data_IF_812495394402
#
_entry.id   IF_812495394402
#
_cell.length_a   1.000
_cell.length_b   1.000
_cell.length_c   1.000
_cell.angle_alpha   90.00
_cell.angle_beta   90.00
_cell.angle_gamma   90.00
#
_symmetry.space_group_name_H-M   'P 1'
#
loop_
_entity.id
_entity.type
_entity.pdbx_description
1 polymer ?
#
# COMPACT_ATOMS: atom_id res chain seq x y z
N UNK A 1 4.69 10.59 5.22
CA UNK A 1 5.40 11.32 5.91
C UNK A 1 4.12 11.86 7.48
N UNK A 2 4.86 11.95 8.40
CA UNK A 2 3.38 12.66 9.57
C UNK A 2 3.22 13.30 9.74
N UNK A 3 1.64 13.42 10.19
CA UNK A 3 1.09 14.80 10.52
C UNK A 3 1.13 14.84 11.92
N UNK A 4 2.40 15.74 12.00
CA UNK A 4 2.70 16.15 13.40
C UNK A 4 2.12 17.29 13.89
N UNK A 5 1.39 18.27 13.09
CA UNK A 5 0.63 19.27 13.77
C UNK A 5 -0.89 18.65 14.09
N UNK A 6 -1.35 17.73 13.52
CA UNK A 6 -2.40 17.34 14.12
C UNK A 6 -2.61 16.61 15.82
N UNK A 7 -1.59 16.31 15.49
CA UNK A 7 -1.05 15.44 16.93
C UNK A 7 -0.61 16.53 18.13
N UNK A 8 -0.32 17.95 17.85
CA UNK A 8 -0.01 18.53 18.79
C UNK A 8 -0.90 19.80 18.93
N UNK A 9 -1.99 19.72 18.16
CA UNK A 9 -2.94 19.92 18.26
C UNK A 9 -4.37 19.38 18.98
N UNK A 10 -4.15 17.89 19.43
CA UNK A 10 -4.89 16.77 19.71
C UNK A 10 -4.44 17.01 21.33
N UNK A 11 -3.42 17.09 21.50
CA UNK A 11 -2.84 17.52 22.94
C UNK A 11 -2.93 18.65 23.51
N UNK A 12 -3.38 19.85 22.64
CA UNK A 12 -3.05 21.20 23.25
C UNK A 12 -5.24 20.99 23.60
N UNK A 13 -5.85 20.66 22.56
CA UNK A 13 -7.19 20.81 22.53
C UNK A 13 -7.78 20.21 24.02
N UNK A 14 -7.03 18.96 24.08
CA UNK A 14 -7.31 17.48 25.85
C UNK A 14 -6.70 18.34 26.66
N UNK A 15 -5.75 19.60 27.07
CA UNK A 15 -4.66 20.02 27.90
C UNK A 15 -3.53 19.11 27.88
N UNK A 16 -3.41 17.76 27.59
CA UNK A 16 -2.45 17.05 27.57
C UNK A 16 -1.04 17.68 27.32
N UNK A 17 0.13 16.71 28.21
CA UNK A 17 1.53 16.55 27.65
C UNK A 17 1.92 16.08 26.78
N UNK A 18 3.09 16.24 26.28
CA UNK A 18 3.83 14.97 25.21
C UNK A 18 4.72 14.61 26.23
N UNK A 19 5.51 14.89 27.16
CA UNK A 19 5.81 14.63 28.02
C UNK A 19 5.23 13.65 29.07
N UNK A 20 3.91 13.75 29.31
CA UNK A 20 2.92 12.75 29.94
C UNK A 20 2.31 11.68 29.46
N UNK A 21 2.39 11.99 28.10
CA UNK A 21 2.22 10.85 26.79
C UNK A 21 3.29 10.13 26.90
N UNK A 22 4.53 10.71 27.12
CA UNK A 22 6.04 9.37 27.01
C UNK A 22 6.26 8.53 28.25
N UNK A 23 5.63 9.40 29.22
CA UNK A 23 5.59 8.45 30.73
C UNK A 23 4.72 7.35 30.68
N UNK A 24 3.30 7.46 29.98
CA UNK A 24 2.50 6.69 29.59
C UNK A 24 3.10 5.24 28.66
N UNK A 25 3.37 6.02 28.06
CA UNK A 25 4.34 5.08 26.53
C UNK A 25 5.45 4.08 27.22
N UNK A 26 6.23 4.87 28.52
CA UNK A 26 7.50 4.13 29.12
C UNK A 26 8.53 4.94 28.17
N UNK A 27 8.11 5.86 27.05
CA UNK A 27 9.15 6.10 26.41
C UNK A 27 9.81 7.32 26.99
N UNK A 28 11.46 7.83 26.49
CA UNK A 28 11.81 9.02 26.71
C UNK A 28 11.03 10.26 25.49
N UNK A 29 10.92 11.75 26.16
CA UNK A 29 10.24 12.35 25.24
C UNK A 29 11.01 12.75 24.50
N UNK A 30 12.48 12.66 24.24
CA UNK A 30 12.82 13.11 22.68
C UNK A 30 12.50 11.64 21.71
N UNK A 31 12.50 10.72 22.35
CA UNK A 31 11.85 9.64 21.59
C UNK A 31 10.54 9.47 20.89
N UNK A 32 9.62 10.18 21.92
CA UNK A 32 8.31 10.43 21.28
C UNK A 32 8.41 11.85 20.73
N UNK A 33 8.98 12.98 20.36
CA UNK A 33 8.92 14.23 20.12
C UNK A 33 9.82 14.02 18.33
N UNK A 34 10.62 12.77 18.75
CA UNK A 34 11.28 12.67 17.02
C UNK A 34 10.03 11.65 16.05
N UNK A 35 9.49 10.44 16.87
CA UNK A 35 8.10 10.28 16.32
C UNK A 35 7.45 11.11 16.01
N UNK A 36 6.91 11.83 16.61
CA UNK A 36 5.83 12.71 16.40
C UNK A 36 6.38 13.61 14.83
N UNK A 37 7.79 13.86 14.99
CA UNK A 37 8.14 14.38 13.65
C UNK A 37 8.65 13.84 12.49
N UNK A 38 8.49 12.47 12.35
CA UNK A 38 8.71 11.63 11.07
C UNK A 38 10.27 11.21 11.44
N UNK A 39 11.22 11.57 12.27
CA UNK A 39 12.45 11.29 12.74
C UNK A 39 12.94 9.60 12.72
N UNK A 40 11.73 9.36 13.66
CA UNK A 40 11.70 7.78 13.88
C UNK A 40 10.28 7.17 13.81
N UNK A 41 10.41 5.69 13.28
CA UNK A 41 9.23 5.05 13.06
C UNK A 41 8.46 4.78 13.96
N UNK A 42 6.97 5.07 14.04
CA UNK A 42 6.24 4.57 15.20
C UNK A 42 5.64 3.19 14.85
N UNK A 43 6.39 2.26 16.08
CA UNK A 43 5.71 0.93 16.32
C UNK A 43 4.09 0.14 16.14
N UNK A 44 4.08 -0.60 16.05
CA UNK A 44 2.41 -0.93 15.79
C UNK A 44 1.36 -0.61 17.81
N UNK A 45 2.62 -1.13 18.71
CA UNK A 45 2.36 -0.81 19.75
C UNK A 45 1.75 0.56 20.31
N UNK A 46 2.98 1.28 20.37
CA UNK A 46 3.20 2.52 20.28
C UNK A 46 2.37 3.59 20.04
N UNK A 47 1.29 2.98 18.38
CA UNK A 47 0.58 3.27 17.96
C UNK A 47 -1.28 2.78 18.81
N UNK A 48 -0.86 1.99 19.50
CA UNK A 48 -2.33 1.61 20.72
C UNK A 48 -2.18 2.41 21.65
N UNK A 49 -1.11 2.52 21.96
CA UNK A 49 -0.98 3.49 23.19
C UNK A 49 -1.19 5.04 22.95
N UNK A 50 -0.95 5.75 22.05
CA UNK A 50 -1.35 6.73 21.65
C UNK A 50 -2.77 7.03 21.41
N UNK A 51 -3.47 5.77 20.70
CA UNK A 51 -4.64 5.74 20.63
C UNK A 51 -5.68 5.80 22.11
N UNK A 52 -5.15 5.24 23.19
CA UNK A 52 -5.74 5.29 24.39
C UNK A 52 -5.15 6.31 25.10
N UNK A 53 -4.43 6.88 24.89
CA UNK A 53 -3.67 8.13 25.60
C UNK A 53 -4.85 8.65 24.67
N UNK A 54 -5.14 9.44 23.82
CA UNK A 54 -5.63 10.34 23.01
C UNK A 54 -7.05 10.04 22.86
N UNK A 55 -7.40 8.84 23.06
CA UNK A 55 -9.03 8.58 23.27
C UNK A 55 -9.77 8.42 22.25
N UNK A 56 -9.00 8.50 20.75
CA UNK A 56 -9.71 8.40 19.56
C UNK A 56 -9.06 7.31 19.05
N UNK A 57 -9.99 6.49 18.31
CA UNK A 57 -9.79 5.38 17.10
C UNK A 57 -8.41 4.79 16.14
N UNK A 58 -7.68 4.15 16.84
CA UNK A 58 -6.70 3.77 16.17
C UNK A 58 -6.70 3.94 14.55
N UNK A 59 -7.79 3.80 14.02
CA UNK A 59 -7.74 4.22 12.71
C UNK A 59 -7.68 5.63 12.08
N UNK A 60 -7.58 6.37 13.16
CA UNK A 60 -7.53 7.78 13.11
C UNK A 60 -6.09 8.49 13.02
N UNK A 61 -5.47 7.74 14.29
CA UNK A 61 -3.71 7.57 14.45
C UNK A 61 -2.77 6.82 13.18
N UNK A 62 -3.39 6.00 12.60
CA UNK A 62 -3.05 5.05 11.23
C UNK A 62 -2.78 6.31 10.14
N UNK A 63 -4.21 6.61 9.96
CA UNK A 63 -4.21 7.58 8.97
C UNK A 63 -3.41 8.62 8.64
N UNK A 64 -2.71 9.30 10.25
CA UNK A 64 -2.12 10.44 10.45
C UNK A 64 -0.70 9.97 9.97
N UNK A 65 -0.31 8.81 10.73
CA UNK A 65 0.94 7.66 11.01
C UNK A 65 1.22 7.94 9.19
N UNK A 66 0.33 7.49 8.61
CA UNK A 66 0.82 7.44 7.15
C UNK A 66 1.11 8.75 5.98
N UNK A 67 0.64 10.00 6.74
CA UNK A 67 0.67 11.39 6.10
C UNK A 67 -0.62 11.84 5.28
N UNK A 68 -1.06 12.34 4.33
CA UNK A 68 -2.29 12.82 3.32
C UNK A 68 -2.13 11.20 2.58
N UNK A 69 -3.03 10.31 2.65
CA UNK A 69 -2.70 9.34 1.77
C UNK A 69 -3.10 9.80 0.37
N UNK A 70 -1.83 9.52 -0.68
CA UNK A 70 -1.59 9.19 -1.75
C UNK A 70 -2.16 7.75 -1.68
N UNK A 71 -3.04 7.63 -2.20
CA UNK A 71 -3.86 6.27 -2.49
C UNK A 71 -2.74 5.43 -3.06
N UNK A 72 -3.59 4.24 -3.33
CA UNK A 72 -2.62 2.87 -4.04
C UNK A 72 -2.42 3.56 -5.62
N UNK A 73 -2.78 4.97 -6.12
CA UNK A 73 -2.65 5.09 -7.12
C UNK A 73 -1.71 5.73 -7.57
N UNK A 74 -0.81 5.34 -8.50
CA UNK A 74 0.35 6.46 -8.91
C UNK A 74 -0.06 7.53 -9.70
N UNK A 75 0.92 8.43 -10.05
CA UNK A 75 0.60 9.68 -10.71
C UNK A 75 0.03 9.53 -12.15
N UNK A 76 -1.50 9.57 -12.02
CA UNK A 76 -1.82 9.26 -13.43
C UNK A 76 -3.02 8.35 -13.61
N UNK A 77 -3.19 7.64 -12.35
CA UNK A 77 -4.07 6.82 -12.10
C UNK A 77 -5.90 7.15 -11.06
N UNK A 78 -6.64 6.91 -11.48
CA UNK A 78 -7.65 7.02 -10.12
C UNK A 78 -7.55 6.36 -9.47
N UNK A 79 -8.07 6.71 -7.92
CA UNK A 79 -7.76 5.83 -6.74
C UNK A 79 -8.59 4.69 -6.80
N UNK A 80 -8.67 4.02 -6.43
CA UNK A 80 -9.43 2.40 -6.30
C UNK A 80 -10.46 2.31 -5.29
N UNK A 81 -11.46 2.70 -5.46
CA UNK A 81 -12.68 3.23 -4.69
C UNK A 81 -13.28 1.73 -4.67
N UNK A 82 -13.44 1.13 -3.17
CA UNK A 82 -14.47 -0.07 -2.87
C UNK A 82 -15.70 0.69 -2.52
N UNK A 83 -16.54 0.19 -3.57
CA UNK A 83 -17.78 -0.17 -3.28
C UNK A 83 -18.99 0.46 -4.43
N UNK A 84 -18.42 0.62 -5.83
CA UNK A 84 -18.87 0.81 -7.01
C UNK A 84 -18.63 -0.38 -7.89
N UNK A 85 -20.26 -1.11 -8.51
CA UNK A 85 -20.20 -2.09 -9.16
C UNK A 85 -19.72 -1.26 -10.40
N UNK A 86 -18.40 -1.97 -10.84
CA UNK A 86 -17.45 -1.10 -12.07
C UNK A 86 -18.41 -1.76 -12.93
N UNK A 87 -19.28 -0.95 -14.18
CA UNK A 87 -19.65 -0.62 -15.08
C UNK A 87 -19.03 -1.17 -16.40
N UNK A 88 -19.82 -2.30 -17.03
CA UNK A 88 -18.78 -2.69 -18.24
C UNK A 88 -18.04 -1.73 -18.44
N UNK A 89 -17.09 -1.57 -18.91
CA UNK A 89 -16.35 -0.15 -19.47
C UNK A 89 -16.45 -0.54 -20.65
N UNK A 90 -17.37 0.39 -21.37
CA UNK A 90 -17.71 1.01 -22.69
C UNK A 90 -16.62 1.50 -23.06
N UNK A 91 -16.31 0.90 -24.78
CA UNK A 91 -15.09 1.32 -25.28
C UNK A 91 -14.49 2.67 -24.96
N UNK A 92 -13.55 3.26 -23.99
CA UNK A 92 -12.72 4.12 -24.21
C UNK A 92 -11.96 4.36 -25.47
N UNK A 93 -12.84 5.42 -25.85
CA UNK A 93 -12.88 5.99 -27.20
C UNK A 93 -11.11 6.79 -27.24
N UNK A 94 -10.07 6.12 -27.93
CA UNK A 94 -9.17 7.03 -29.31
C UNK A 94 -8.65 8.11 -28.25
N UNK A 95 -8.00 7.99 -27.65
CA UNK A 95 -7.25 9.17 -27.19
C UNK A 95 -5.90 9.50 -26.50
N UNK A 96 -4.79 8.08 -26.49
CA UNK A 96 -3.46 7.50 -26.10
C UNK A 96 -2.66 7.81 -27.39
N UNK A 97 -2.52 8.86 -28.06
CA UNK A 97 -1.31 9.78 -28.93
C UNK A 97 -0.38 9.33 -27.78
N UNK A 98 0.33 8.22 -28.25
CA UNK A 98 2.44 8.86 -27.34
C UNK A 98 2.74 8.51 -29.06
N UNK A 99 3.35 9.41 -29.45
CA UNK A 99 4.26 9.85 -30.62
C UNK A 99 5.01 8.64 -30.98
N UNK A 100 5.16 8.47 -32.41
CA UNK A 100 5.64 7.47 -33.08
C UNK A 100 6.96 7.74 -32.76
N UNK A 101 7.70 6.98 -31.57
CA UNK A 101 8.99 6.23 -31.13
C UNK A 101 9.44 5.02 -31.18
N UNK A 102 9.64 4.55 -32.54
CA UNK A 102 10.59 3.43 -32.89
C UNK A 102 10.66 3.36 -34.69
N UNK A 103 11.60 2.90 -34.92
CA UNK A 103 12.07 2.43 -36.83
C UNK A 103 10.94 1.41 -36.94
N UNK A 104 10.07 0.34 -35.76
CA UNK A 104 9.28 -0.59 -36.51
C UNK A 104 7.97 0.00 -36.62
N UNK A 105 7.32 1.07 -36.28
CA UNK A 105 5.92 1.68 -36.37
C UNK A 105 5.15 0.81 -35.41
N UNK A 106 5.32 0.17 -34.15
CA UNK A 106 4.60 -0.57 -33.46
C UNK A 106 4.13 -0.02 -32.08
N UNK A 107 2.83 0.18 -31.80
CA UNK A 107 1.91 0.69 -30.73
C UNK A 107 2.43 -0.14 -29.90
N UNK A 108 2.41 0.67 -28.42
CA UNK A 108 3.04 0.06 -27.07
C UNK A 108 1.80 -1.29 -26.48
N UNK A 109 0.72 -1.49 -27.55
CA UNK A 109 0.08 -3.02 -27.25
C UNK A 109 0.84 -3.94 -27.84
N UNK A 110 0.94 -3.63 -29.22
CA UNK A 110 1.56 -4.30 -30.18
C UNK A 110 3.22 -5.12 -29.39
N UNK A 111 3.76 -3.86 -29.05
CA UNK A 111 5.03 -4.25 -28.31
C UNK A 111 4.81 -5.04 -27.05
N UNK A 112 3.86 -4.84 -26.31
CA UNK A 112 4.04 -5.97 -25.32
C UNK A 112 3.17 -6.92 -25.64
N UNK A 113 2.68 -7.19 -26.18
CA UNK A 113 2.27 -8.59 -27.00
C UNK A 113 3.13 -9.62 -27.32
N UNK A 114 3.72 -8.62 -28.24
CA UNK A 114 5.18 -9.09 -28.90
C UNK A 114 6.04 -10.22 -27.89
N UNK A 115 6.31 -9.09 -26.62
CA UNK A 115 6.90 -10.31 -25.76
C UNK A 115 6.45 -11.36 -24.86
N UNK A 116 4.85 -11.38 -25.06
CA UNK A 116 4.26 -12.26 -24.21
C UNK A 116 3.77 -13.77 -25.12
N UNK A 117 4.38 -14.01 -26.07
CA UNK A 117 4.23 -15.36 -26.68
C UNK A 117 5.33 -16.38 -26.30
N UNK A 118 4.85 -16.83 -24.52
CA UNK A 118 5.56 -18.02 -24.48
C UNK A 118 4.82 -18.73 -24.44
N UNK A 119 4.86 -20.08 -25.96
CA UNK A 119 4.10 -21.09 -25.75
C UNK A 119 4.08 -22.04 -24.48
N UNK A 120 3.37 -22.15 -23.70
CA UNK A 120 3.88 -23.80 -23.04
C UNK A 120 3.32 -24.87 -23.68
N UNK A 121 3.89 -25.56 -23.99
CA UNK A 121 3.82 -26.85 -24.71
C UNK A 121 3.37 -28.33 -24.19
N UNK A 122 1.85 -28.08 -23.77
CA UNK A 122 1.52 -29.30 -22.80
C UNK A 122 1.16 -30.51 -23.58
N UNK A 123 1.40 -31.68 -23.21
CA UNK A 123 1.71 -32.66 -24.10
C UNK A 123 -0.01 -33.58 -24.23
N UNK A 124 -0.22 -33.98 -25.47
CA UNK A 124 -1.54 -34.83 -25.67
C UNK A 124 -1.53 -35.82 -24.31
N UNK A 125 -2.45 -35.83 -23.90
CA UNK A 125 -3.57 -35.92 -22.49
C UNK A 125 -2.71 -35.58 -21.57
N UNK A 126 -2.54 -34.35 -21.66
CA UNK A 126 -1.98 -33.88 -19.72
C UNK A 126 -3.62 -33.51 -19.75
N UNK A 127 -3.98 -33.83 -18.15
CA UNK A 127 -5.21 -33.35 -17.08
C UNK A 127 -4.67 -32.29 -16.49
N UNK A 128 -5.36 -31.24 -16.75
CA UNK A 128 -4.50 -29.96 -16.24
C UNK A 128 -5.66 -29.86 -15.21
N UNK A 129 -7.01 -30.29 -15.00
CA UNK A 129 -8.03 -30.60 -13.39
C UNK A 129 -7.38 -31.36 -12.55
N UNK A 130 -6.77 -32.60 -12.26
CA UNK A 130 -6.42 -32.98 -11.76
C UNK A 130 -5.43 -32.36 -10.39
N UNK A 131 -5.43 -32.36 -8.81
CA UNK A 131 -4.90 -31.65 -8.51
C UNK A 131 -3.51 -32.04 -8.20
N UNK A 132 -2.47 -31.09 -8.10
CA UNK A 132 -0.88 -31.08 -8.40
C UNK A 132 -0.56 -31.96 -7.62
N UNK A 133 0.51 -33.08 -7.67
CA UNK A 133 1.37 -33.84 -6.87
C UNK A 133 1.65 -33.56 -5.67
N UNK A 134 1.32 -33.99 -4.92
CA UNK A 134 1.82 -33.21 -3.26
C UNK A 134 3.39 -33.54 -3.05
N UNK A 135 3.58 -34.57 -3.51
CA UNK A 135 5.06 -34.19 -3.79
C UNK A 135 6.24 -32.92 -4.31
N UNK A 136 5.18 -32.16 -5.48
CA UNK A 136 5.75 -30.65 -5.92
C UNK A 136 6.23 -29.62 -4.57
N UNK A 137 5.24 -29.98 -3.54
CA UNK A 137 5.42 -29.19 -2.60
C UNK A 137 6.47 -29.68 -1.40
N UNK A 138 7.46 -30.70 -1.63
CA UNK A 138 8.08 -31.36 -0.89
C UNK A 138 9.62 -30.91 -1.61
N UNK A 139 9.79 -30.12 -2.58
CA UNK A 139 10.35 -29.73 -3.41
C UNK A 139 11.96 -29.01 -2.08
N UNK A 140 11.96 -28.12 -1.41
CA UNK A 140 12.19 -27.58 -0.21
C UNK A 140 12.28 -28.23 1.22
N UNK A 141 11.87 -29.72 1.65
CA UNK A 141 12.06 -30.24 2.57
C UNK A 141 12.95 -30.72 3.06
N UNK A 142 13.85 -30.98 1.90
CA UNK A 142 15.06 -32.42 2.01
C UNK A 142 16.48 -31.07 2.26
N UNK A 143 16.50 -30.73 3.40
CA UNK A 143 18.12 -30.21 4.28
C UNK A 143 18.73 -29.14 3.33
#
# INVERSE_FOLDING_TARGET
>A
MIDSAWFYQQLEQEGRSLRAMARELGLDPSAVSRMLRGERKMSAEEQDGIAAYLGVPLAVVAARRRGEAAGFAEEGQEGYVIGTPREPVAERSDGLVTEKDNEAGLSFYERVRGCMKGTITIMPGTDLTAPTDPEWAKVYDDD
#
